data_IF_391095606140
#
_entry.id   IF_391095606140
#
_cell.length_a   1.000
_cell.length_b   1.000
_cell.length_c   1.000
_cell.angle_alpha   90.00
_cell.angle_beta   90.00
_cell.angle_gamma   90.00
#
_symmetry.space_group_name_H-M   'P 1'
#
loop_
_entity.id
_entity.type
_entity.pdbx_description
1 polymer ?
#
# COMPACT_ATOMS: atom_id res chain seq x y z
N UNK A 1 5.71 2.52 12.44
CA UNK A 1 5.12 3.32 13.12
C UNK A 1 4.92 4.50 12.58
N UNK A 2 4.73 5.03 11.09
CA UNK A 2 4.51 5.90 10.47
C UNK A 2 3.49 6.96 11.22
N UNK A 3 2.09 6.16 11.47
CA UNK A 3 1.18 6.90 12.16
C UNK A 3 1.66 7.49 13.55
N UNK A 4 2.71 6.38 14.23
CA UNK A 4 3.01 6.78 15.91
C UNK A 4 4.59 6.95 15.97
N UNK A 5 5.04 7.65 15.63
CA UNK A 5 6.69 7.77 16.07
C UNK A 5 6.99 7.64 17.10
N UNK A 6 7.12 8.03 18.22
CA UNK A 6 7.03 7.63 19.51
C UNK A 6 6.58 5.81 19.91
N UNK A 7 6.15 5.39 19.41
CA UNK A 7 6.50 3.61 19.38
C UNK A 7 7.68 3.27 18.99
N UNK A 8 8.88 4.29 18.00
CA UNK A 8 10.01 2.98 17.76
C UNK A 8 10.68 3.56 19.40
N UNK A 9 10.97 4.88 19.64
CA UNK A 9 11.16 5.23 20.57
C UNK A 9 10.78 4.55 21.83
N UNK A 10 9.69 3.77 22.09
CA UNK A 10 9.67 3.12 23.20
C UNK A 10 9.86 1.79 23.13
N UNK A 11 9.75 1.14 21.69
CA UNK A 11 10.09 -0.64 21.51
C UNK A 11 11.96 0.00 21.29
N UNK A 12 12.69 0.79 21.40
CA UNK A 12 13.71 1.00 21.50
C UNK A 12 13.94 0.77 23.42
N UNK A 13 13.57 1.52 24.21
CA UNK A 13 13.45 1.92 25.21
C UNK A 13 13.66 -0.06 26.30
N UNK A 14 12.41 -0.74 25.17
CA UNK A 14 12.34 -2.13 25.88
C UNK A 14 13.56 -3.04 25.50
N UNK A 15 13.99 -2.40 24.58
CA UNK A 15 15.24 -3.73 23.88
C UNK A 15 16.03 -3.61 24.56
N UNK A 16 16.47 -2.09 25.31
CA UNK A 16 17.60 -1.29 25.94
C UNK A 16 17.54 -2.27 27.11
N UNK A 17 16.32 -2.18 27.83
CA UNK A 17 16.15 -3.08 28.86
C UNK A 17 16.83 -4.32 29.20
N UNK A 18 16.82 -5.20 28.11
CA UNK A 18 16.85 -6.34 27.85
C UNK A 18 18.46 -6.83 28.36
N UNK A 19 19.07 -5.49 28.11
CA UNK A 19 20.89 -6.02 28.39
C UNK A 19 21.37 -5.77 30.00
N UNK A 20 20.67 -4.71 30.89
CA UNK A 20 20.97 -4.87 31.84
C UNK A 20 20.55 -5.41 32.77
N UNK A 21 19.14 -6.19 32.60
CA UNK A 21 18.58 -7.28 33.15
C UNK A 21 19.08 -8.45 33.23
N UNK A 22 19.66 -8.74 31.75
CA UNK A 22 20.20 -9.83 31.68
C UNK A 22 21.17 -9.91 32.40
N UNK A 23 22.43 -9.10 32.44
CA UNK A 23 23.34 -8.68 33.23
C UNK A 23 23.33 -8.75 34.34
N UNK A 24 22.41 -8.41 35.15
CA UNK A 24 21.71 -8.24 36.68
C UNK A 24 21.91 -10.08 36.97
N UNK A 25 21.33 -10.64 36.08
CA UNK A 25 21.24 -12.35 36.51
C UNK A 25 22.68 -12.88 36.51
N UNK A 26 23.23 -12.27 34.86
CA UNK A 26 24.26 -13.18 35.19
C UNK A 26 25.71 -12.69 36.09
N UNK A 27 25.37 -11.30 36.93
CA UNK A 27 26.36 -10.92 37.30
C UNK A 27 26.24 -11.37 38.81
N UNK A 28 24.73 -11.85 39.28
CA UNK A 28 24.41 -11.84 40.68
C UNK A 28 23.77 -13.59 40.93
N UNK A 29 23.95 -14.21 39.72
CA UNK A 29 22.98 -15.57 39.40
C UNK A 29 21.64 -15.55 40.47
N UNK A 30 20.90 -14.50 41.11
CA UNK A 30 19.80 -14.26 42.19
C UNK A 30 18.57 -14.04 41.40
N UNK A 31 17.84 -15.13 42.56
CA UNK A 31 16.88 -14.77 41.87
C UNK A 31 15.72 -13.95 41.25
N UNK A 32 15.90 -12.41 42.07
CA UNK A 32 15.52 -11.05 41.39
C UNK A 32 16.13 -11.11 40.13
N UNK A 33 17.44 -11.51 40.00
CA UNK A 33 18.01 -11.39 38.57
C UNK A 33 17.56 -12.14 37.66
N UNK A 34 17.39 -13.17 37.96
CA UNK A 34 16.40 -14.05 37.14
C UNK A 34 15.11 -14.00 36.35
N UNK A 35 14.36 -13.22 37.86
CA UNK A 35 12.73 -12.76 37.20
C UNK A 35 13.59 -11.44 36.63
N UNK A 36 14.34 -10.24 36.77
CA UNK A 36 14.81 -9.19 35.61
C UNK A 36 15.13 -9.91 34.32
N UNK A 37 15.55 -10.66 34.19
CA UNK A 37 16.36 -11.19 32.90
C UNK A 37 14.91 -11.90 31.88
N UNK A 38 13.90 -12.87 32.82
CA UNK A 38 12.90 -13.21 32.31
C UNK A 38 11.56 -12.15 31.94
N UNK A 39 11.82 -11.22 32.70
CA UNK A 39 10.79 -9.99 32.87
C UNK A 39 11.19 -9.42 31.05
N UNK A 40 12.46 -8.65 31.34
CA UNK A 40 12.71 -8.25 30.09
C UNK A 40 12.60 -8.73 29.00
N UNK A 41 12.44 -10.08 28.86
CA UNK A 41 12.30 -10.88 27.49
C UNK A 41 10.46 -10.89 27.19
N UNK A 42 9.51 -10.89 27.95
CA UNK A 42 8.58 -10.80 28.10
C UNK A 42 8.18 -9.30 27.66
N UNK A 43 8.72 -8.22 27.70
CA UNK A 43 8.43 -6.87 27.57
C UNK A 43 8.43 -6.90 25.77
N UNK A 44 9.40 -7.63 25.57
CA UNK A 44 9.78 -7.63 23.86
C UNK A 44 8.58 -8.36 23.01
N UNK A 45 8.25 -9.44 23.74
CA UNK A 45 7.24 -10.49 23.20
C UNK A 45 6.01 -9.68 23.53
N UNK A 46 5.57 -8.70 24.33
CA UNK A 46 4.66 -8.05 24.82
C UNK A 46 4.34 -7.12 23.75
N UNK A 47 5.01 -6.65 23.57
CA UNK A 47 5.12 -5.17 22.59
C UNK A 47 5.35 -5.88 21.28
N UNK A 48 5.74 -6.76 20.77
CA UNK A 48 5.70 -7.16 19.65
C UNK A 48 4.26 -7.64 19.23
N UNK A 49 3.93 -8.55 20.25
CA UNK A 49 2.62 -9.10 19.86
C UNK A 49 1.32 -8.08 19.81
N UNK A 50 1.18 -6.76 21.02
CA UNK A 50 -0.17 -5.62 20.90
C UNK A 50 0.48 -4.73 19.87
N UNK A 51 1.70 -4.61 19.59
CA UNK A 51 1.49 -3.68 17.85
C UNK A 51 1.45 -4.51 17.09
N UNK A 52 1.18 -5.65 17.16
CA UNK A 52 0.76 -6.13 15.56
C UNK A 52 -0.82 -6.35 15.55
N UNK A 53 -0.96 -6.37 17.22
CA UNK A 53 -3.06 -6.66 17.13
C UNK A 53 -3.45 -5.01 17.22
N UNK A 54 -2.69 -4.25 17.68
CA UNK A 54 -3.30 -2.70 17.40
C UNK A 54 -3.56 -2.65 16.06
N UNK A 55 -2.82 -2.69 14.92
CA UNK A 55 -2.50 -2.82 13.60
C UNK A 55 -3.14 -3.26 12.99
N UNK A 56 -3.66 -4.63 13.20
CA UNK A 56 -4.32 -5.55 12.30
C UNK A 56 -6.06 -5.09 13.02
N UNK A 57 -6.31 -4.46 14.20
CA UNK A 57 -7.39 -4.15 14.66
C UNK A 57 -7.89 -2.83 14.45
N UNK A 58 -7.13 -1.80 13.96
CA UNK A 58 -7.37 -0.68 13.35
C UNK A 58 -7.05 -0.06 14.90
N UNK A 59 -6.68 -0.27 16.21
CA UNK A 59 -6.80 0.22 17.39
C UNK A 59 -6.24 1.39 17.84
N UNK A 60 -6.44 2.35 18.62
CA UNK A 60 -5.19 3.44 19.25
C UNK A 60 -4.04 3.15 19.78
N UNK A 61 -3.18 3.45 20.66
CA UNK A 61 -1.99 3.71 21.56
C UNK A 61 -2.84 2.84 22.84
N UNK A 62 -3.71 3.50 23.60
CA UNK A 62 -4.97 2.70 24.73
C UNK A 62 -4.99 1.18 24.31
N UNK A 63 -5.36 0.55 23.60
CA UNK A 63 -5.25 -0.76 22.87
C UNK A 63 -3.86 -1.15 23.46
N UNK A 64 -2.97 -0.92 22.73
CA UNK A 64 -1.87 -1.21 23.00
C UNK A 64 -0.68 -1.20 24.32
N UNK A 65 -1.74 -0.40 25.14
CA UNK A 65 -0.47 -0.77 26.47
C UNK A 65 -1.18 -1.57 27.13
N UNK A 66 -3.05 -1.79 26.80
CA UNK A 66 -3.72 -2.46 27.62
C UNK A 66 -3.47 -4.21 27.47
N UNK A 67 -3.15 -4.35 26.40
CA UNK A 67 -2.69 -5.46 25.57
C UNK A 67 -1.26 -5.57 25.94
N UNK A 68 -0.84 -5.12 25.81
CA UNK A 68 1.08 -4.90 26.88
C UNK A 68 1.49 -5.43 28.06
N UNK A 69 0.60 -4.88 28.99
CA UNK A 69 0.54 -4.55 30.15
C UNK A 69 -0.26 -6.53 30.53
N UNK A 70 -1.27 -6.57 29.76
CA UNK A 70 -1.89 -7.85 29.98
C UNK A 70 -1.24 -9.24 29.58
N UNK A 71 -0.70 -8.85 28.31
CA UNK A 71 0.46 -10.00 27.86
C UNK A 71 1.77 -10.30 29.09
N UNK A 72 2.52 -8.97 29.93
CA UNK A 72 2.93 -8.67 30.69
C UNK A 72 2.58 -9.76 31.53
N UNK A 73 1.22 -9.71 32.75
CA UNK A 73 1.09 -10.20 33.53
C UNK A 73 0.83 -11.80 33.09
N UNK A 74 0.27 -12.06 31.75
CA UNK A 74 -0.15 -13.51 31.79
C UNK A 74 1.18 -14.24 31.72
N UNK A 75 2.11 -13.62 30.96
CA UNK A 75 3.69 -14.29 30.91
C UNK A 75 4.13 -14.67 32.45
N UNK A 76 4.11 -13.82 33.46
CA UNK A 76 4.53 -13.56 34.85
C UNK A 76 3.78 -14.73 35.45
N UNK A 77 2.26 -14.63 35.05
CA UNK A 77 1.61 -15.89 35.94
C UNK A 77 2.00 -17.23 35.39
N UNK A 78 2.15 -17.36 34.25
CA UNK A 78 2.80 -18.73 33.86
C UNK A 78 3.84 -18.83 33.96
N UNK A 79 5.16 -18.16 33.95
CA UNK A 79 6.54 -18.22 34.66
C UNK A 79 6.08 -18.64 35.97
N UNK A 80 5.29 -17.86 36.91
CA UNK A 80 4.78 -18.80 38.34
C UNK A 80 4.71 -19.92 38.67
N UNK A 81 4.38 -20.91 37.59
CA UNK A 81 4.29 -21.65 37.39
C UNK A 81 5.67 -22.99 37.29
N UNK A 82 5.94 -23.50 38.43
CA UNK A 82 7.38 -24.14 38.66
C UNK A 82 7.12 -26.00 38.06
N UNK A 83 7.22 -25.31 36.64
CA UNK A 83 7.04 -26.51 35.95
C UNK A 83 8.51 -26.36 34.44
N UNK A 84 8.86 -27.68 34.79
CA UNK A 84 10.43 -28.06 33.61
C UNK A 84 10.08 -28.49 32.13
N UNK A 85 9.68 -27.52 30.95
CA UNK A 85 8.88 -28.14 29.90
C UNK A 85 10.02 -28.80 29.02
N UNK A 86 10.02 -29.92 28.64
CA UNK A 86 11.16 -30.32 27.41
C UNK A 86 11.80 -29.06 26.63
N UNK A 87 12.55 -29.49 26.26
CA UNK A 87 13.25 -28.68 25.54
C UNK A 87 13.87 -26.94 25.65
N UNK A 88 12.39 -26.37 26.50
CA UNK A 88 12.78 -24.66 26.77
C UNK A 88 12.81 -24.75 27.94
N UNK A 89 13.35 -25.73 28.96
CA UNK A 89 13.65 -26.09 30.27
C UNK A 89 12.80 -25.36 31.47
N UNK A 90 11.92 -24.35 30.97
CA UNK A 90 10.94 -23.45 31.95
C UNK A 90 9.66 -23.31 31.08
N UNK A 91 8.54 -23.10 32.06
CA UNK A 91 7.51 -22.53 31.89
C UNK A 91 7.12 -21.46 31.52
N UNK A 92 7.69 -20.35 31.24
CA UNK A 92 8.26 -19.03 31.15
C UNK A 92 8.78 -18.67 29.84
N UNK A 93 9.66 -19.82 29.57
CA UNK A 93 10.13 -19.84 28.00
C UNK A 93 9.05 -19.86 27.17
N UNK A 94 7.86 -20.94 27.39
CA UNK A 94 6.83 -21.27 26.33
C UNK A 94 5.81 -20.28 26.32
N UNK A 95 5.81 -19.55 27.31
CA UNK A 95 4.92 -18.11 27.55
C UNK A 95 5.31 -17.09 26.01
N UNK A 96 6.48 -16.65 26.46
CA UNK A 96 7.17 -15.61 25.75
C UNK A 96 7.44 -16.96 24.08
N UNK A 97 8.07 -17.54 23.58
CA UNK A 97 7.57 -18.61 22.50
C UNK A 97 6.15 -18.25 21.62
N UNK A 98 5.55 -18.46 22.41
CA UNK A 98 3.77 -18.26 21.88
C UNK A 98 3.43 -17.18 21.81
N UNK A 99 3.82 -15.67 22.84
CA UNK A 99 3.52 -14.65 22.37
C UNK A 99 4.73 -14.00 21.03
N UNK A 100 5.78 -14.55 20.46
CA UNK A 100 6.56 -14.42 19.20
C UNK A 100 5.91 -15.00 17.88
N UNK A 101 5.55 -16.37 18.49
CA UNK A 101 5.08 -16.91 17.23
C UNK A 101 3.19 -16.30 16.29
N UNK A 102 2.75 -16.32 17.99
CA UNK A 102 1.53 -14.82 17.99
C UNK A 102 1.93 -13.64 16.94
N UNK A 103 2.77 -12.65 17.27
CA UNK A 103 3.19 -11.85 16.90
C UNK A 103 3.39 -11.74 15.79
N UNK A 104 4.39 -12.98 15.07
CA UNK A 104 4.71 -13.03 13.73
C UNK A 104 3.64 -13.81 12.97
N UNK A 105 2.43 -14.19 13.53
CA UNK A 105 1.30 -14.61 13.03
C UNK A 105 0.57 -12.93 12.59
N UNK A 106 0.09 -12.80 13.57
CA UNK A 106 -0.28 -11.46 13.07
C UNK A 106 0.35 -10.18 12.05
N UNK A 107 1.51 -9.70 12.12
CA UNK A 107 2.79 -9.47 11.49
C UNK A 107 2.58 -10.11 9.97
N UNK A 108 2.22 -11.28 9.69
CA UNK A 108 1.85 -11.61 8.18
C UNK A 108 0.37 -11.54 8.10
N UNK A 109 -0.82 -11.22 8.74
CA UNK A 109 -1.99 -10.81 8.24
C UNK A 109 -1.95 -9.48 8.45
N UNK A 110 -1.08 -8.61 9.08
CA UNK A 110 -1.23 -7.35 8.66
C UNK A 110 -0.59 -6.64 7.32
N UNK A 111 0.93 -7.60 6.81
CA UNK A 111 1.25 -7.23 5.72
C UNK A 111 0.66 -7.80 4.61
N UNK A 112 -0.33 -8.54 4.71
CA UNK A 112 -1.15 -8.93 3.69
C UNK A 112 -2.45 -8.37 4.01
N UNK A 113 -3.04 -7.73 4.48
CA UNK A 113 -4.31 -6.64 4.83
C UNK A 113 -3.75 -5.62 3.32
N UNK A 114 -2.77 -5.18 2.98
CA UNK A 114 -2.15 -4.30 1.76
C UNK A 114 -2.22 -2.90 2.37
N UNK A 115 -2.51 -2.34 3.95
CA UNK A 115 -2.78 -1.42 4.81
C UNK A 115 -1.55 -0.47 4.72
N UNK A 116 -0.10 -1.46 5.31
CA UNK A 116 0.93 -1.07 5.50
C UNK A 116 2.01 -1.90 4.42
N UNK A 117 2.88 -0.99 3.95
CA UNK A 117 4.05 -1.31 3.20
C UNK A 117 5.13 -1.66 4.60
N UNK A 118 5.54 -3.29 4.34
CA UNK A 118 6.90 -2.83 5.50
C UNK A 118 7.80 -3.90 4.46
N UNK A 119 9.33 -3.73 5.18
CA UNK A 119 10.87 -4.05 4.08
C UNK A 119 10.97 -5.72 5.04
N UNK A 120 10.07 -6.64 4.13
CA UNK A 120 10.05 -7.75 5.08
C UNK A 120 11.47 -8.49 5.47
N UNK A 121 12.09 -8.25 4.60
CA UNK A 121 13.85 -8.97 4.96
C UNK A 121 14.14 -8.72 6.13
N UNK A 122 13.82 -7.57 6.75
CA UNK A 122 14.20 -7.47 8.16
C UNK A 122 13.36 -8.16 9.74
N UNK A 123 12.23 -8.79 9.01
CA UNK A 123 11.51 -9.79 9.66
C UNK A 123 11.32 -11.08 9.18
N UNK A 124 12.45 -11.31 8.17
CA UNK A 124 13.23 -12.82 7.75
C UNK A 124 14.37 -13.09 8.46
N UNK A 125 14.82 -11.87 8.75
CA UNK A 125 16.48 -11.84 9.60
C UNK A 125 16.11 -12.18 10.50
N UNK A 126 15.09 -11.11 11.32
CA UNK A 126 14.52 -11.76 13.21
C UNK A 126 14.65 -12.83 12.80
N UNK A 127 13.63 -13.46 12.33
CA UNK A 127 13.25 -15.05 12.43
C UNK A 127 14.37 -16.00 12.30
N UNK A 128 15.15 -15.37 11.29
CA UNK A 128 16.53 -16.25 10.87
C UNK A 128 17.38 -16.15 11.96
N UNK A 129 17.95 -15.13 12.87
CA UNK A 129 19.17 -15.24 14.22
C UNK A 129 17.83 -15.79 14.70
N UNK A 130 17.01 -15.29 15.36
CA UNK A 130 16.32 -15.99 16.70
C UNK A 130 16.24 -17.23 16.60
N UNK A 131 16.01 -18.36 15.48
CA UNK A 131 15.93 -20.08 15.16
C UNK A 131 17.54 -19.90 15.35
N UNK A 132 18.93 -19.45 14.76
CA UNK A 132 19.67 -19.84 15.09
C UNK A 132 20.35 -19.33 16.62
N UNK A 133 19.83 -18.55 17.20
CA UNK A 133 20.08 -18.30 18.61
C UNK A 133 19.51 -19.44 19.48
N UNK A 134 18.14 -19.93 19.04
CA UNK A 134 17.84 -21.34 19.77
C UNK A 134 18.39 -22.06 19.56
N UNK A 135 18.92 -22.60 18.67
CA UNK A 135 19.72 -24.01 17.92
C UNK A 135 20.95 -23.90 18.88
N UNK A 136 21.90 -22.69 19.30
CA UNK A 136 23.02 -22.45 19.87
C UNK A 136 22.46 -22.64 21.05
N UNK A 137 21.66 -22.14 21.64
CA UNK A 137 21.16 -22.63 23.18
C UNK A 137 20.75 -23.66 23.26
N UNK A 138 20.23 -24.18 22.51
CA UNK A 138 20.19 -25.98 22.79
C UNK A 138 21.31 -27.04 22.98
N UNK A 139 21.84 -25.92 22.07
CA UNK A 139 23.58 -27.17 21.73
C UNK A 139 24.60 -27.04 22.46
N UNK A 140 24.67 -26.01 23.48
CA UNK A 140 25.16 -25.27 24.46
C UNK A 140 24.52 -25.13 26.06
N UNK A 141 23.50 -25.37 26.54
CA UNK A 141 22.96 -26.11 27.72
C UNK A 141 24.18 -26.95 28.42
N UNK A 142 23.56 -27.02 29.96
CA UNK A 142 23.97 -27.83 30.64
C UNK A 142 23.62 -28.84 30.30
N UNK A 143 24.38 -29.99 30.22
CA UNK A 143 24.10 -31.51 29.87
C UNK A 143 24.48 -32.14 27.82
N UNK A 144 24.42 -30.54 26.99
CA UNK A 144 25.11 -30.69 25.52
C UNK A 144 26.51 -30.72 26.10
N UNK A 145 26.44 -31.55 24.30
CA UNK A 145 27.59 -31.87 23.68
C UNK A 145 28.72 -30.39 23.30
N UNK A 146 28.00 -29.24 23.55
CA UNK A 146 29.18 -28.39 23.17
C UNK A 146 28.83 -27.22 24.84
N UNK A 147 28.74 -27.89 25.59
CA UNK A 147 28.75 -27.50 26.85
C UNK A 147 30.17 -27.45 27.79
N UNK A 148 31.14 -27.27 27.27
CA UNK A 148 32.61 -27.22 27.83
C UNK A 148 33.20 -25.99 28.67
N UNK A 149 33.19 -25.65 29.88
CA UNK A 149 33.35 -25.15 30.74
C UNK A 149 35.12 -24.18 30.87
N UNK A 150 35.86 -25.04 30.08
CA UNK A 150 37.13 -24.40 29.63
C UNK A 150 37.46 -23.87 28.12
N UNK A 151 36.08 -24.32 27.09
CA UNK A 151 35.91 -23.41 25.96
C UNK A 151 36.06 -21.68 25.78
N UNK A 152 36.52 -21.13 25.35
CA UNK A 152 36.58 -19.45 24.77
C UNK A 152 35.51 -19.38 24.44
N UNK A 153 34.62 -20.95 23.02
CA UNK A 153 33.35 -20.63 22.85
C UNK A 153 31.86 -20.36 24.12
N UNK A 154 31.65 -19.19 24.38
CA UNK A 154 30.53 -19.46 25.00
C UNK A 154 28.98 -19.28 24.44
N UNK A 155 28.56 -20.33 24.16
CA UNK A 155 27.02 -20.64 23.51
C UNK A 155 25.74 -19.83 24.20
N UNK A 156 26.16 -19.25 25.73
CA UNK A 156 24.82 -18.71 26.19
C UNK A 156 25.03 -17.09 26.05
N UNK A 157 26.46 -16.94 25.48
CA UNK A 157 26.44 -15.38 25.41
C UNK A 157 26.73 -15.40 23.91
N UNK A 158 26.69 -16.18 22.81
CA UNK A 158 26.65 -16.41 21.68
C UNK A 158 24.96 -15.86 21.70
N UNK A 159 24.26 -16.73 22.17
CA UNK A 159 23.07 -16.56 22.39
C UNK A 159 22.27 -15.30 22.48
N UNK A 160 23.17 -14.35 23.72
CA UNK A 160 22.43 -13.20 23.88
C UNK A 160 23.16 -12.09 22.87
N UNK A 161 23.82 -12.47 22.18
CA UNK A 161 24.25 -11.05 20.96
C UNK A 161 23.59 -11.69 19.73
N UNK A 162 22.90 -12.99 19.44
CA UNK A 162 21.92 -13.39 18.27
C UNK A 162 20.63 -12.71 18.83
N UNK A 163 20.02 -12.74 19.94
CA UNK A 163 19.35 -12.07 20.61
C UNK A 163 18.97 -10.66 20.47
N UNK A 164 19.83 -10.11 20.72
CA UNK A 164 20.08 -8.79 20.51
C UNK A 164 20.01 -8.15 18.91
N UNK A 165 20.89 -8.79 17.76
CA UNK A 165 20.91 -9.11 16.61
C UNK A 165 18.99 -9.15 16.20
N UNK A 166 18.12 -10.16 16.55
CA UNK A 166 17.20 -10.17 16.30
C UNK A 166 16.30 -9.22 16.75
N UNK A 167 16.31 -8.57 18.04
CA UNK A 167 15.10 -7.53 18.30
C UNK A 167 16.22 -6.34 18.03
N UNK A 168 17.35 -5.75 17.19
CA UNK A 168 17.73 -4.73 16.28
C UNK A 168 16.88 -4.93 14.91
N UNK A 169 17.17 -6.25 14.15
CA UNK A 169 16.08 -6.55 13.10
C UNK A 169 14.12 -6.27 13.46
N UNK A 170 14.10 -6.58 14.28
CA UNK A 170 12.62 -6.45 14.43
C UNK A 170 12.13 -4.82 14.39
N UNK A 171 13.47 -3.79 15.38
CA UNK A 171 13.36 -2.58 15.38
C UNK A 171 13.33 -2.09 13.77
N UNK A 172 14.36 -2.81 12.76
CA UNK A 172 14.25 -2.33 11.66
C UNK A 172 13.24 -2.62 10.82
N UNK A 173 12.28 -3.34 10.91
CA UNK A 173 10.99 -3.74 10.35
C UNK A 173 9.71 -2.40 11.09
N UNK A 174 9.97 -2.65 11.96
CA UNK A 174 8.65 -1.63 12.71
C UNK A 174 9.30 0.21 11.80
N UNK A 175 10.20 0.47 12.01
CA UNK A 175 10.72 1.56 11.13
C UNK A 175 10.57 1.82 9.55
N UNK A 176 10.54 0.56 9.11
CA UNK A 176 10.63 0.68 7.66
C UNK A 176 9.01 0.73 7.23
N UNK A 177 8.15 0.61 8.27
CA UNK A 177 6.97 0.49 8.01
C UNK A 177 5.87 2.22 7.59
N UNK A 178 5.52 2.02 6.24
CA UNK A 178 5.00 3.22 5.72
C UNK A 178 3.32 3.07 5.56
N UNK A 179 2.52 3.58 5.07
CA UNK A 179 1.23 3.47 4.77
C UNK A 179 1.34 2.70 3.57
N UNK A 180 0.50 2.00 3.07
CA UNK A 180 0.09 2.15 1.92
C UNK A 180 -0.40 3.21 1.17
N UNK A 181 0.04 3.59 -0.05
CA UNK A 181 -0.63 4.80 -0.80
C UNK A 181 -2.03 4.08 -1.40
N UNK A 182 -2.81 5.23 -0.84
CA UNK A 182 -4.49 5.05 -1.15
C UNK A 182 -4.54 4.72 -2.95
N UNK A 183 -5.01 3.72 -3.14
CA UNK A 183 -5.60 3.44 -4.82
C UNK A 183 -5.93 4.55 -5.43
N UNK A 184 -5.36 4.67 -6.77
CA UNK A 184 -5.43 5.88 -7.66
C UNK A 184 -6.65 5.43 -8.81
N UNK A 185 -7.64 6.55 -8.13
CA UNK A 185 -9.14 6.62 -9.34
C UNK A 185 -8.42 7.43 -9.98
N UNK A 186 -9.09 6.53 -11.60
CA UNK A 186 -9.49 7.78 -12.50
C UNK A 186 -10.64 7.55 -12.88
N UNK A 187 -10.99 8.76 -12.71
CA UNK A 187 -12.52 9.15 -13.01
C UNK A 187 -12.90 9.18 -14.59
N UNK A 188 -13.96 8.70 -15.17
CA UNK A 188 -14.01 8.45 -16.70
C UNK A 188 -15.62 8.84 -16.73
N UNK A 189 -15.88 10.00 -17.50
CA UNK A 189 -17.46 10.25 -17.91
C UNK A 189 -17.44 10.32 -19.36
N UNK A 190 -18.57 9.87 -19.89
CA UNK A 190 -18.28 10.06 -21.65
C UNK A 190 -20.18 11.65 -21.63
N UNK A 191 -19.60 12.06 -22.37
CA UNK A 191 -20.64 13.15 -22.87
C UNK A 191 -21.20 12.76 -24.25
N UNK A 192 -23.18 12.80 -24.28
CA UNK A 192 -23.22 12.55 -25.65
C UNK A 192 -23.28 13.99 -25.82
N UNK A 193 -23.17 14.45 -27.08
CA UNK A 193 -23.68 15.80 -27.67
C UNK A 193 -23.43 16.00 -28.80
N UNK A 194 -24.89 16.25 -29.73
CA UNK A 194 -24.99 16.26 -31.19
C UNK A 194 -24.54 17.97 -30.79
N UNK A 195 -23.35 17.89 -32.03
CA UNK A 195 -23.04 18.99 -32.61
C UNK A 195 -21.64 18.83 -33.76
N UNK A 196 -20.30 20.18 -33.84
CA UNK A 196 -19.78 20.26 -34.17
C UNK A 196 -18.35 20.02 -33.41
N UNK A 197 -17.37 19.95 -33.59
CA UNK A 197 -16.48 19.69 -32.39
C UNK A 197 -16.13 21.14 -31.34
N UNK A 198 -16.85 22.22 -31.60
CA UNK A 198 -16.72 22.87 -30.39
C UNK A 198 -18.14 23.18 -29.40
N UNK A 199 -18.95 22.29 -29.95
CA UNK A 199 -19.92 22.32 -29.13
C UNK A 199 -19.70 20.96 -28.41
N UNK A 200 -19.05 19.70 -29.00
CA UNK A 200 -18.65 18.73 -28.12
C UNK A 200 -17.32 19.26 -27.00
N UNK A 201 -16.65 20.32 -27.22
CA UNK A 201 -15.21 20.87 -26.73
C UNK A 201 -16.40 21.43 -25.33
N UNK A 202 -17.34 22.21 -25.55
CA UNK A 202 -18.38 23.08 -24.72
C UNK A 202 -18.94 22.36 -23.69
N UNK A 203 -19.44 20.94 -23.92
CA UNK A 203 -19.90 20.18 -23.16
C UNK A 203 -19.08 19.53 -22.17
N UNK A 204 -17.65 18.99 -23.20
CA UNK A 204 -16.92 18.28 -22.05
C UNK A 204 -15.62 19.26 -20.73
N UNK A 205 -15.47 20.80 -21.20
CA UNK A 205 -15.27 21.57 -20.31
C UNK A 205 -16.22 22.02 -19.49
N UNK A 206 -17.62 21.79 -19.35
CA UNK A 206 -18.76 22.06 -18.53
C UNK A 206 -18.73 20.97 -17.30
N UNK A 207 -18.18 19.53 -18.17
CA UNK A 207 -18.65 18.18 -17.62
C UNK A 207 -17.87 18.89 -16.13
N UNK A 208 -16.28 18.51 -16.91
CA UNK A 208 -15.50 18.96 -15.94
C UNK A 208 -15.48 20.46 -15.01
N UNK A 209 -16.07 21.17 -15.00
CA UNK A 209 -16.31 22.19 -14.31
C UNK A 209 -17.24 22.21 -12.88
N UNK A 210 -18.26 20.90 -13.64
CA UNK A 210 -19.36 20.44 -12.85
C UNK A 210 -18.74 19.28 -11.61
N UNK A 211 -18.00 18.81 -12.08
CA UNK A 211 -17.74 17.51 -11.20
C UNK A 211 -16.40 17.88 -10.44
N UNK A 212 -15.66 18.58 -10.92
CA UNK A 212 -14.40 19.06 -9.58
C UNK A 212 -14.27 20.37 -9.01
N UNK A 213 -15.26 21.40 -9.57
CA UNK A 213 -15.61 22.69 -8.80
C UNK A 213 -14.97 23.75 -9.15
N UNK A 214 -14.54 23.20 -10.71
CA UNK A 214 -13.30 23.93 -11.51
C UNK A 214 -13.88 25.66 -11.55
N UNK A 215 -13.27 26.32 -11.85
CA UNK A 215 -13.31 28.18 -12.47
C UNK A 215 -13.35 28.11 -13.98
N UNK A 216 -13.08 26.87 -14.16
CA UNK A 216 -12.23 26.92 -15.90
C UNK A 216 -11.60 25.49 -16.14
N UNK A 217 -11.47 25.71 -17.61
CA UNK A 217 -10.38 24.30 -18.29
C UNK A 217 -9.70 25.63 -19.44
N UNK A 218 -8.63 25.47 -19.49
CA UNK A 218 -7.63 26.32 -20.20
C UNK A 218 -6.66 25.55 -21.40
N UNK A 219 -6.37 25.83 -22.26
CA UNK A 219 -5.49 24.89 -23.03
C UNK A 219 -4.17 26.24 -23.26
N UNK A 220 -2.89 25.89 -23.47
CA UNK A 220 -1.97 26.35 -24.01
C UNK A 220 -0.81 25.79 -24.30
N UNK A 221 -0.77 25.46 -25.68
CA UNK A 221 0.31 24.42 -26.29
C UNK A 221 1.43 25.20 -26.27
N UNK A 222 2.54 24.09 -25.60
CA UNK A 222 3.58 24.57 -25.63
C UNK A 222 4.50 25.25 -26.45
N UNK A 223 4.32 24.38 -27.78
CA UNK A 223 4.59 24.82 -29.05
C UNK A 223 4.38 25.98 -29.62
N UNK A 224 3.41 26.64 -29.90
CA UNK A 224 2.92 27.89 -30.38
C UNK A 224 1.85 29.35 -29.72
N UNK A 225 1.95 28.46 -28.41
CA UNK A 225 1.15 29.55 -27.37
C UNK A 225 -0.28 29.74 -27.81
N UNK A 226 -0.90 28.57 -28.50
CA UNK A 226 -1.89 28.91 -29.29
C UNK A 226 -3.45 28.08 -27.73
N UNK A 227 -4.47 28.91 -28.01
CA UNK A 227 -5.70 28.54 -26.93
C UNK A 227 -6.47 27.75 -27.15
N UNK A 228 -6.42 27.43 -28.87
CA UNK A 228 -7.15 26.71 -29.43
C UNK A 228 -6.82 25.54 -29.52
N UNK A 229 -5.73 24.71 -29.43
CA UNK A 229 -5.75 23.51 -28.71
C UNK A 229 -4.35 23.21 -27.89
N UNK A 230 -4.00 21.88 -27.61
CA UNK A 230 -3.15 21.32 -26.35
C UNK A 230 -3.84 20.88 -25.82
N UNK A 231 -3.04 19.96 -24.40
CA UNK A 231 -3.58 19.78 -23.50
C UNK A 231 -4.03 20.56 -22.38
N UNK A 232 -5.86 19.83 -22.21
CA UNK A 232 -6.52 20.72 -21.56
C UNK A 232 -6.14 20.88 -19.83
N UNK A 233 -6.18 22.38 -18.55
CA UNK A 233 -5.83 21.99 -17.95
C UNK A 233 -6.99 22.74 -17.39
N UNK A 234 -7.28 22.11 -15.90
CA UNK A 234 -8.25 22.52 -15.08
C UNK A 234 -7.67 24.10 -14.21
N UNK A 235 -8.69 24.98 -14.00
CA UNK A 235 -8.07 26.01 -13.36
C UNK A 235 -9.04 25.71 -11.73
N UNK A 236 -8.07 26.52 -11.15
CA UNK A 236 -9.31 26.65 -9.66
C UNK A 236 -9.21 25.41 -9.03
N UNK A 237 -8.85 24.32 -9.60
CA UNK A 237 -9.08 22.91 -8.38
C UNK A 237 -7.76 23.39 -7.04
N UNK A 238 -8.76 22.87 -5.71
CA UNK A 238 -7.91 22.36 -4.84
C UNK A 238 -6.82 21.93 -4.73
N UNK A 239 -6.67 21.23 -5.25
CA UNK A 239 -6.02 20.06 -5.48
C UNK A 239 -4.99 19.78 -6.79
N UNK A 240 -4.22 19.66 -6.98
CA UNK A 240 -3.43 19.31 -8.25
C UNK A 240 -3.89 17.95 -8.84
N UNK A 241 -4.87 17.93 -10.17
CA UNK A 241 -5.69 17.38 -11.41
C UNK A 241 -5.18 17.69 -12.55
N UNK A 242 -5.16 16.09 -13.07
CA UNK A 242 -4.88 15.77 -14.33
C UNK A 242 -6.14 15.82 -14.93
N UNK A 243 -5.97 16.57 -16.39
CA UNK A 243 -7.58 16.34 -17.07
C UNK A 243 -6.90 15.79 -18.10
N UNK A 244 -7.91 14.62 -19.34
CA UNK A 244 -7.66 14.57 -20.87
C UNK A 244 -9.23 14.73 -21.12
N UNK A 245 -9.49 14.76 -22.49
CA UNK A 245 -11.17 14.65 -23.31
C UNK A 245 -10.19 13.98 -24.20
N UNK A 246 -11.14 13.42 -24.60
CA UNK A 246 -10.86 12.84 -26.75
C UNK A 246 -12.43 12.98 -26.90
N UNK A 247 -12.77 13.00 -28.23
CA UNK A 247 -13.86 13.34 -29.12
C UNK A 247 -14.02 11.96 -30.35
N UNK A 248 -15.04 11.54 -30.68
CA UNK A 248 -15.32 11.21 -31.47
C UNK A 248 -16.70 11.00 -31.86
N UNK A 249 -17.45 11.40 -33.20
CA UNK A 249 -18.51 11.77 -34.11
C UNK A 249 -19.97 11.66 -32.69
N UNK A 250 -20.27 12.76 -32.10
CA UNK A 250 -21.25 12.71 -30.89
C UNK A 250 -21.16 12.64 -29.75
N UNK A 251 -19.72 12.21 -29.57
CA UNK A 251 -19.23 11.40 -28.35
C UNK A 251 -17.90 12.23 -28.21
N UNK A 252 -17.68 13.21 -26.51
CA UNK A 252 -16.71 13.45 -25.87
C UNK A 252 -16.35 12.56 -24.44
N UNK A 253 -15.28 11.96 -24.40
CA UNK A 253 -14.77 12.01 -22.81
C UNK A 253 -13.95 12.71 -22.51
N UNK A 254 -14.25 12.48 -20.97
CA UNK A 254 -13.52 13.45 -20.24
C UNK A 254 -12.86 12.30 -19.29
N UNK A 255 -11.50 12.36 -19.08
CA UNK A 255 -11.19 11.51 -17.70
C UNK A 255 -10.20 12.24 -16.57
N UNK A 256 -10.04 12.54 -15.21
CA UNK A 256 -9.51 13.12 -14.47
C UNK A 256 -9.13 12.03 -13.47
N UNK A 257 -7.75 12.90 -13.23
CA UNK A 257 -7.02 11.71 -11.33
C UNK A 257 -5.99 13.30 -10.73
N UNK A 258 -5.40 12.48 -9.48
CA UNK A 258 -4.20 12.93 -9.13
C UNK A 258 -3.36 12.82 -9.59
N UNK A 259 -2.93 11.68 -10.50
CA UNK A 259 -2.45 11.42 -11.28
C UNK A 259 -2.73 11.64 -12.85
N UNK A 260 -1.16 11.96 -13.76
CA UNK A 260 -1.22 12.13 -15.50
C UNK A 260 -2.03 10.92 -15.78
N UNK A 261 -3.16 11.60 -16.27
CA UNK A 261 -4.20 10.91 -17.03
C UNK A 261 -4.46 11.13 -18.77
N UNK A 262 -4.66 10.06 -19.63
CA UNK A 262 -4.54 9.85 -20.65
C UNK A 262 -6.19 9.56 -21.07
N UNK A 263 -7.27 9.74 -22.00
CA UNK A 263 -8.33 9.00 -22.33
C UNK A 263 -8.54 9.49 -24.09
N UNK A 264 -9.25 7.76 -24.77
CA UNK A 264 -9.04 8.09 -26.21
C UNK A 264 -10.64 7.25 -26.76
N UNK A 265 -10.73 7.39 -27.92
CA UNK A 265 -12.21 7.51 -28.37
C UNK A 265 -12.50 7.51 -29.75
N UNK A 266 -12.78 6.29 -30.50
CA UNK A 266 -13.03 6.12 -31.88
C UNK A 266 -14.51 5.44 -32.01
N UNK A 267 -15.13 6.32 -33.33
CA UNK A 267 -16.38 5.38 -33.53
C UNK A 267 -15.63 4.24 -34.35
N UNK A 268 -16.45 2.96 -34.23
CA UNK A 268 -16.11 2.36 -34.51
C UNK A 268 -17.12 1.44 -35.88
N UNK A 269 -16.84 1.83 -37.12
CA UNK A 269 -17.70 1.67 -38.08
C UNK A 269 -16.87 0.66 -39.26
N UNK A 270 -17.95 -0.17 -40.09
CA UNK A 270 -17.23 -1.26 -40.98
C UNK A 270 -16.61 -0.29 -41.83
N UNK A 271 -15.34 -0.80 -42.21
CA UNK A 271 -13.99 0.19 -43.09
C UNK A 271 -13.56 1.13 -42.76
N UNK A 272 -13.28 1.38 -41.58
CA UNK A 272 -12.40 1.80 -40.33
C UNK A 272 -11.84 1.35 -39.75
N UNK A 273 -10.59 1.30 -40.38
CA UNK A 273 -9.45 0.71 -39.25
C UNK A 273 -8.55 2.07 -38.47
N UNK A 274 -7.76 1.90 -38.02
CA UNK A 274 -6.22 2.32 -37.70
C UNK A 274 -5.26 2.38 -38.63
N UNK A 275 -5.47 2.21 -39.91
CA UNK A 275 -4.64 1.65 -41.15
C UNK A 275 -3.22 1.06 -40.43
N UNK A 276 -2.26 1.23 -40.49
CA UNK A 276 -1.13 0.51 -39.94
C UNK A 276 -0.78 0.71 -38.64
N UNK A 277 -1.65 0.88 -37.90
CA UNK A 277 -1.31 0.85 -36.87
C UNK A 277 -2.60 -0.23 -35.73
N UNK A 278 -3.13 -0.88 -36.53
CA UNK A 278 -4.10 -2.23 -36.31
C UNK A 278 -5.60 -1.75 -36.08
N UNK A 279 -6.53 -2.46 -34.95
CA UNK A 279 -7.52 -2.37 -34.81
C UNK A 279 -7.65 -0.92 -34.03
N UNK A 280 -8.79 -0.73 -33.89
CA UNK A 280 -9.34 0.96 -33.51
C UNK A 280 -9.35 0.65 -31.65
N UNK A 281 -9.56 -0.20 -30.83
CA UNK A 281 -9.08 -0.69 -29.52
C UNK A 281 -7.72 -0.86 -29.30
N UNK A 282 -6.80 -1.23 -30.26
CA UNK A 282 -5.12 -1.39 -29.76
C UNK A 282 -4.97 0.27 -30.15
N UNK A 283 -5.56 1.00 -31.01
CA UNK A 283 -4.95 2.64 -31.31
C UNK A 283 -5.87 3.36 -30.41
N UNK A 284 -6.50 2.90 -29.91
CA UNK A 284 -7.24 4.41 -29.06
C UNK A 284 -6.44 3.71 -27.28
N UNK A 285 -6.21 2.64 -27.24
CA UNK A 285 -5.65 2.33 -26.13
C UNK A 285 -3.89 3.40 -26.50
N UNK A 286 -3.17 3.01 -27.16
CA UNK A 286 -2.19 3.85 -28.01
C UNK A 286 -2.30 5.35 -27.76
N UNK A 287 -2.94 5.91 -28.11
CA UNK A 287 -3.61 7.30 -27.99
C UNK A 287 -3.93 7.99 -27.01
N UNK A 288 -4.50 7.19 -26.24
CA UNK A 288 -4.50 7.23 -24.33
C UNK A 288 -3.41 7.61 -23.63
N UNK A 289 -2.70 5.99 -23.65
CA UNK A 289 -0.93 6.09 -23.26
C UNK A 289 0.10 7.30 -23.89
N UNK A 290 -0.11 7.76 -24.80
CA UNK A 290 0.95 9.31 -25.52
C UNK A 290 -0.28 10.24 -24.86
N UNK A 291 -1.08 10.33 -24.50
CA UNK A 291 -1.61 11.38 -23.98
C UNK A 291 -1.56 11.38 -22.06
N UNK A 292 -1.31 10.30 -21.93
CA UNK A 292 -0.82 10.32 -20.52
C UNK A 292 0.38 10.86 -20.23
N UNK A 293 1.74 10.11 -21.01
CA UNK A 293 2.85 10.25 -20.50
C UNK A 293 3.37 12.03 -21.33
N UNK A 294 2.15 12.11 -22.31
CA UNK A 294 2.52 13.69 -23.19
C UNK A 294 3.46 13.62 -24.21
N UNK A 295 4.32 12.39 -24.45
CA UNK A 295 4.62 12.82 -25.92
C UNK A 295 4.18 12.72 -26.83
N UNK A 296 2.69 12.35 -27.45
CA UNK A 296 1.68 13.15 -28.08
C UNK A 296 2.56 12.11 -29.17
N UNK A 297 3.22 13.63 -30.52
CA UNK A 297 3.20 13.28 -32.04
C UNK A 297 4.92 12.82 -32.09
N UNK A 298 5.50 13.19 -30.59
CA UNK A 298 7.14 12.86 -30.97
C UNK A 298 7.37 11.59 -30.25
N UNK A 299 6.04 10.26 -30.42
CA UNK A 299 6.39 8.48 -29.95
C UNK A 299 5.61 8.10 -30.87
N UNK A 300 6.16 7.15 -31.73
CA UNK A 300 5.29 6.26 -32.49
C UNK A 300 4.42 5.19 -32.00
N UNK A 301 3.30 5.92 -32.54
CA UNK A 301 1.59 5.08 -31.63
C UNK A 301 1.91 3.52 -31.78
N UNK A 302 3.17 2.82 -32.70
CA UNK A 302 3.22 1.44 -32.59
C UNK A 302 3.68 0.80 -31.40
N UNK A 303 4.54 1.68 -30.76
CA UNK A 303 5.45 1.52 -29.48
C UNK A 303 5.23 2.38 -28.54
N UNK A 304 3.96 2.61 -27.89
CA UNK A 304 3.55 3.79 -26.95
C UNK A 304 4.26 2.82 -25.65
N UNK A 305 4.31 4.25 -24.74
CA UNK A 305 4.66 4.06 -22.95
C UNK A 305 4.45 2.67 -22.26
N UNK A 306 4.80 1.73 -21.59
CA UNK A 306 4.70 1.26 -20.90
C UNK A 306 4.10 2.12 -19.36
N UNK A 307 2.49 1.87 -19.48
CA UNK A 307 1.78 2.68 -18.21
C UNK A 307 0.59 1.76 -18.46
N UNK A 308 -0.08 2.21 -17.23
CA UNK A 308 -1.44 1.10 -16.79
C UNK A 308 -2.73 1.60 -18.10
N UNK A 309 -3.53 1.09 -18.30
CA UNK A 309 -4.25 1.33 -19.24
C UNK A 309 -5.37 -0.03 -18.86
N UNK A 310 -6.96 0.73 -19.11
CA UNK A 310 -8.44 -0.12 -19.54
C UNK A 310 -8.91 0.61 -20.42
N UNK A 311 -9.71 -0.74 -21.40
CA UNK A 311 -10.39 -0.63 -21.96
C UNK A 311 -12.01 0.11 -21.35
N UNK A 312 -12.39 0.94 -22.15
CA UNK A 312 -14.03 1.49 -21.55
C UNK A 312 -14.92 0.54 -22.41
N UNK A 313 -16.12 0.17 -21.18
CA UNK A 313 -17.59 -0.16 -21.84
C UNK A 313 -18.20 0.90 -22.24
N UNK A 314 -18.02 0.70 -24.00
CA UNK A 314 -18.63 1.93 -24.51
C UNK A 314 -19.67 1.13 -25.65
N UNK A 315 -20.97 1.36 -25.99
CA UNK A 315 -21.69 0.67 -27.00
C UNK A 315 -21.44 -0.02 -28.02
N UNK A 316 -21.80 -0.43 -28.42
CA UNK A 316 -21.73 -0.93 -29.53
C UNK A 316 -21.45 0.21 -31.20
N UNK A 317 -20.24 -0.32 -31.70
CA UNK A 317 -19.76 1.38 -32.67
C UNK A 317 -18.86 1.88 -32.19
N UNK A 318 -17.71 1.59 -31.13
CA UNK A 318 -17.43 2.42 -30.54
C UNK A 318 -16.10 1.67 -29.71
N UNK A 319 -15.07 2.11 -29.85
CA UNK A 319 -13.89 2.09 -29.08
C UNK A 319 -12.84 2.81 -28.24
N UNK A 320 -12.84 2.58 -27.09
CA UNK A 320 -11.89 3.73 -26.11
C UNK A 320 -11.69 3.32 -24.81
N UNK A 321 -10.69 3.94 -24.62
CA UNK A 321 -9.67 3.26 -23.45
C UNK A 321 -9.13 4.75 -22.51
N UNK A 322 -8.68 4.95 -21.85
CA UNK A 322 -7.95 5.20 -20.49
C UNK A 322 -6.85 4.81 -20.47
N UNK A 323 -6.11 5.22 -19.83
CA UNK A 323 -4.59 5.39 -19.19
C UNK A 323 -3.74 6.18 -17.90
N UNK A 324 -3.60 6.05 -17.32
CA UNK A 324 -3.03 6.57 -16.16
C UNK A 324 -1.33 6.37 -15.78
N UNK A 325 -0.58 6.94 -15.01
CA UNK A 325 0.93 7.36 -15.03
C UNK A 325 0.87 6.27 -13.94
N UNK A 326 0.32 5.42 -13.03
CA UNK A 326 0.53 4.76 -12.46
C UNK A 326 -0.70 3.39 -12.47
N UNK A 327 -0.68 2.50 -11.56
CA UNK A 327 -1.74 1.30 -11.89
C UNK A 327 -2.94 2.14 -10.89
N UNK A 328 -4.20 1.86 -11.58
CA UNK A 328 -5.00 2.47 -10.55
C UNK A 328 -6.62 1.79 -11.28
N UNK A 329 -7.78 2.11 -10.74
CA UNK A 329 -8.98 1.77 -10.52
C UNK A 329 -10.14 2.75 -11.46
N UNK A 330 -10.98 2.10 -12.36
CA UNK A 330 -11.50 2.93 -13.29
C UNK A 330 -12.88 3.66 -12.29
N UNK A 331 -13.52 4.63 -12.69
CA UNK A 331 -14.45 4.81 -11.55
C UNK A 331 -15.47 5.40 -13.15
N UNK A 332 -16.17 4.58 -14.10
CA UNK A 332 -16.72 4.75 -15.42
C UNK A 332 -18.04 5.24 -15.33
N UNK A 333 -18.33 6.37 -15.52
CA UNK A 333 -19.42 7.12 -16.19
C UNK A 333 -20.03 7.06 -18.20
N UNK A 334 -20.57 5.84 -18.13
CA UNK A 334 -21.07 6.01 -19.19
C UNK A 334 -22.01 6.78 -20.42
N UNK A 335 -22.67 7.68 -19.36
CA UNK A 335 -24.12 8.44 -20.00
C UNK A 335 -25.07 7.65 -20.46
N UNK A 336 -25.78 8.55 -21.75
CA UNK A 336 -26.65 7.62 -22.53
C UNK A 336 -26.40 8.78 -23.63
N UNK A 337 -26.68 8.24 -25.09
CA UNK A 337 -26.57 8.83 -26.30
C UNK A 337 -28.22 9.62 -26.07
N UNK A 338 -28.07 11.03 -26.40
CA UNK A 338 -29.46 11.81 -26.56
C UNK A 338 -30.51 10.75 -27.64
N UNK A 339 -31.10 10.52 -27.07
CA UNK A 339 -32.41 9.68 -28.14
C UNK A 339 -33.15 10.46 -29.34
N UNK A 340 -33.80 10.26 -30.66
CA UNK A 340 -34.13 11.18 -31.36
C UNK A 340 -35.14 12.02 -30.74
N UNK A 341 -34.82 13.56 -31.12
CA UNK A 341 -36.16 14.01 -30.81
C UNK A 341 -37.51 13.73 -30.57
N UNK A 342 -38.36 14.02 -29.32
CA UNK A 342 -39.86 12.81 -29.58
C UNK A 342 -40.41 13.48 -30.41
N UNK A 343 -41.27 12.78 -31.38
CA UNK A 343 -42.01 13.75 -32.59
C UNK A 343 -42.98 14.62 -31.42
N UNK A 344 -43.23 15.75 -31.99
CA UNK A 344 -44.33 16.47 -31.58
C UNK A 344 -45.86 16.65 -31.29
N UNK A 345 -46.65 15.58 -30.70
CA UNK A 345 -47.77 15.57 -30.43
C UNK A 345 -48.44 16.33 -31.11
N UNK A 346 -49.14 16.68 -32.32
CA UNK A 346 -50.46 17.12 -32.95
C UNK A 346 -51.22 17.80 -31.86
N UNK A 347 -51.15 18.75 -31.71
CA UNK A 347 -52.19 19.80 -30.92
C UNK A 347 -53.87 19.35 -32.14
N UNK A 348 -54.18 18.29 -31.90
CA UNK A 348 -55.88 18.00 -32.40
C UNK A 348 -56.56 19.51 -31.07
N UNK A 349 -56.79 20.70 -32.14
CA UNK A 349 -57.94 21.77 -31.96
C UNK A 349 -59.17 20.97 -31.58
N UNK A 350 -59.99 20.99 -30.88
CA UNK A 350 -61.22 21.60 -30.32
C UNK A 350 -61.92 23.00 -30.12
#
# INVERSE_FOLDING_TARGET
>A
MARHPGLATAYSCVVVLLGPASMAMHATESEVGGHLDMASMYLIAAFAFAYAAMRRWGRGPGFLVALFVGVIVLCELVGLYDATVPVVTYAGNVAFAVFLVAALALERRVARAGEVVLDTRWAWAAVAVIAVAFAVWNTAKTGSSWCDPDSLYQGHAVWHLLGAVSAWCLYRLYVSERPAAAPVTVHVAAVWVAGDRAAQRGAAEAKLVEELGLSGVARLCPRCGSASHGRPQALGAADAVHVSIAYAEGLALVAWSDQPVGVDVERDLPGRDAGDYGDLPAWTRAEALLKTSGEGLSRDPGDPPDLWSAPLDLPAGWAGAVACAVEAEVSWRPGAPAGPPRPATPRTGR
#
